data_IF_599515419999
#
_entry.id   IF_599515419999
#
_cell.length_a   1.000
_cell.length_b   1.000
_cell.length_c   1.000
_cell.angle_alpha   90.00
_cell.angle_beta   90.00
_cell.angle_gamma   90.00
#
_symmetry.space_group_name_H-M   'P 1'
#
loop_
_entity.id
_entity.type
_entity.pdbx_description
1 polymer ?
#
# COMPACT_ATOMS: atom_id res chain seq x y z
N UNK A 1 8.67 13.51 10.07
CA UNK A 1 8.73 14.74 10.98
C UNK A 1 10.29 15.85 10.26
N UNK A 2 10.97 15.11 9.74
CA UNK A 2 12.05 16.29 9.09
C UNK A 2 11.57 17.12 8.66
N UNK A 3 10.48 16.66 7.41
CA UNK A 3 9.78 18.12 6.51
C UNK A 3 9.33 19.50 7.99
N UNK A 4 8.95 18.89 8.83
CA UNK A 4 8.24 20.11 9.50
C UNK A 4 9.76 20.34 10.31
N UNK A 5 10.25 19.90 11.06
CA UNK A 5 11.74 20.28 11.97
C UNK A 5 12.49 21.38 11.13
N UNK A 6 12.88 20.88 9.75
CA UNK A 6 13.46 21.64 8.84
C UNK A 6 12.77 23.19 8.38
N UNK A 7 11.12 23.54 8.70
CA UNK A 7 10.58 24.71 8.80
C UNK A 7 10.44 24.69 7.20
N UNK A 8 10.54 23.86 6.53
CA UNK A 8 9.84 23.22 4.43
C UNK A 8 8.43 23.81 4.35
N UNK A 9 7.96 23.31 5.82
CA UNK A 9 6.44 23.64 5.57
C UNK A 9 5.64 25.03 5.81
N UNK A 10 6.26 25.92 6.52
CA UNK A 10 6.48 26.97 6.78
C UNK A 10 5.79 28.52 5.97
N UNK A 11 4.75 29.04 6.32
CA UNK A 11 4.23 30.56 5.51
C UNK A 11 3.85 29.97 4.12
N UNK A 12 3.22 28.68 3.67
CA UNK A 12 2.26 28.24 3.09
C UNK A 12 1.48 27.23 3.08
N UNK A 13 0.08 27.32 2.76
CA UNK A 13 -0.85 25.53 2.82
C UNK A 13 0.11 24.89 1.98
N UNK A 14 0.01 23.52 3.06
CA UNK A 14 0.95 22.45 2.23
C UNK A 14 -0.34 21.70 2.18
N UNK A 15 -0.06 21.08 1.02
CA UNK A 15 -0.98 20.08 0.28
C UNK A 15 -0.71 18.32 0.39
N UNK A 16 -1.03 17.96 0.33
CA UNK A 16 -0.60 16.33 0.49
C UNK A 16 -1.52 15.77 -0.27
N UNK A 17 -0.96 14.80 -1.55
CA UNK A 17 -1.62 14.54 -2.14
C UNK A 17 -1.19 13.05 -2.52
N UNK A 18 -2.08 12.16 -2.75
CA UNK A 18 -1.71 10.57 -3.39
C UNK A 18 -2.99 9.56 -2.96
N UNK A 19 -2.79 8.51 -3.57
CA UNK A 19 -3.64 7.59 -3.84
C UNK A 19 -3.30 6.48 -2.12
N UNK A 20 -2.26 6.43 -1.77
CA UNK A 20 -1.86 5.36 -0.58
C UNK A 20 -2.51 5.72 0.56
N UNK A 21 -4.02 5.22 1.25
CA UNK A 21 -5.10 5.17 2.06
C UNK A 21 -4.17 5.41 3.57
N UNK A 22 -3.57 4.37 3.82
CA UNK A 22 -2.88 4.34 4.45
C UNK A 22 -2.00 5.18 5.22
N UNK A 23 -1.36 5.94 4.27
CA UNK A 23 -0.12 7.55 4.60
C UNK A 23 -1.42 8.32 5.25
N UNK A 24 -2.55 8.67 4.30
CA UNK A 24 -3.06 9.21 5.05
C UNK A 24 -3.75 9.13 6.53
N UNK A 25 -4.26 8.19 6.95
CA UNK A 25 -4.54 7.31 8.15
C UNK A 25 -3.28 7.74 8.77
N UNK A 26 -2.11 7.50 8.79
CA UNK A 26 -0.85 8.25 9.03
C UNK A 26 -0.51 9.31 9.65
N UNK A 27 -1.10 10.13 8.62
CA UNK A 27 -1.11 11.68 8.80
C UNK A 27 -2.05 11.56 10.05
N UNK A 28 -3.51 11.36 9.73
CA UNK A 28 -4.79 11.81 10.52
C UNK A 28 -4.66 11.21 11.65
N UNK A 29 -4.06 9.78 12.40
CA UNK A 29 -4.46 9.31 13.30
C UNK A 29 -3.26 8.95 14.02
N UNK A 30 -2.11 9.25 13.40
CA UNK A 30 -0.72 8.67 13.56
C UNK A 30 -0.64 7.15 12.88
N UNK A 31 0.64 6.63 13.15
CA UNK A 31 0.67 5.23 13.86
C UNK A 31 1.04 4.83 14.83
N UNK A 32 0.70 3.87 15.31
CA UNK A 32 1.74 2.86 16.59
C UNK A 32 3.23 3.10 16.59
N UNK A 33 3.26 3.01 17.64
CA UNK A 33 4.97 2.90 17.58
C UNK A 33 5.01 1.53 17.13
N UNK A 34 5.67 0.99 16.51
CA UNK A 34 5.76 -0.58 16.05
C UNK A 34 7.33 -0.94 16.51
N UNK A 35 7.91 -2.08 17.16
CA UNK A 35 8.80 -2.66 17.76
C UNK A 35 9.51 -3.02 16.19
N UNK A 36 11.01 -2.36 16.34
CA UNK A 36 12.45 -2.40 15.49
C UNK A 36 12.24 -4.16 15.66
N UNK A 37 11.57 -4.81 14.35
CA UNK A 37 11.72 -6.28 14.20
C UNK A 37 13.26 -6.44 13.85
N UNK A 38 13.88 -7.27 14.41
CA UNK A 38 15.62 -7.18 13.68
C UNK A 38 15.48 -8.62 12.33
N UNK A 39 16.38 -7.81 11.59
CA UNK A 39 16.53 -8.76 10.51
C UNK A 39 16.34 -10.28 10.20
N UNK A 40 17.23 -10.84 11.32
CA UNK A 40 17.00 -12.24 11.04
C UNK A 40 15.35 -12.75 11.28
N UNK A 41 14.71 -12.16 12.26
CA UNK A 41 13.65 -12.72 12.17
C UNK A 41 12.54 -12.28 11.73
N UNK A 42 12.68 -11.55 10.66
CA UNK A 42 12.29 -11.28 9.60
C UNK A 42 12.32 -12.49 8.20
N UNK A 43 13.75 -13.11 8.23
CA UNK A 43 14.02 -13.64 7.77
C UNK A 43 13.51 -15.16 7.78
N UNK A 44 13.93 -15.62 9.10
CA UNK A 44 12.85 -16.49 9.50
C UNK A 44 11.38 -16.98 9.31
N UNK A 45 10.44 -15.60 9.83
CA UNK A 45 8.99 -15.77 9.36
C UNK A 45 8.53 -16.21 7.76
N UNK A 46 9.74 -15.11 7.11
CA UNK A 46 9.00 -15.29 5.60
C UNK A 46 10.03 -16.46 5.27
N UNK A 47 10.75 -17.66 5.79
CA UNK A 47 11.29 -18.63 5.33
C UNK A 47 10.24 -19.52 5.66
N UNK A 48 9.81 -19.19 7.17
CA UNK A 48 8.75 -20.56 7.29
C UNK A 48 7.54 -20.55 6.65
N UNK A 49 7.14 -19.13 5.96
CA UNK A 49 5.89 -18.75 5.48
C UNK A 49 6.08 -19.62 3.85
N UNK A 50 7.06 -19.68 3.78
CA UNK A 50 7.69 -20.49 2.24
C UNK A 50 7.15 -21.86 2.50
N UNK A 51 8.01 -22.33 3.53
CA UNK A 51 8.05 -23.76 3.51
C UNK A 51 7.12 -24.34 4.20
N UNK A 52 6.33 -23.72 5.06
CA UNK A 52 5.27 -24.26 5.45
C UNK A 52 3.85 -23.59 5.31
N UNK A 53 3.54 -22.65 4.67
CA UNK A 53 2.40 -22.32 3.99
C UNK A 53 1.29 -21.46 5.31
N UNK A 54 0.90 -20.68 5.27
CA UNK A 54 0.11 -19.43 5.76
C UNK A 54 -1.01 -20.06 6.88
N UNK A 55 -1.85 -21.18 6.63
CA UNK A 55 -2.00 -22.04 7.45
C UNK A 55 -1.76 -22.51 8.83
N UNK A 56 -0.36 -23.59 8.27
CA UNK A 56 0.37 -23.96 9.28
C UNK A 56 0.63 -22.71 10.49
N UNK A 57 1.34 -21.56 9.92
CA UNK A 57 1.64 -20.72 10.59
C UNK A 57 0.70 -19.79 10.84
N UNK A 58 -1.23 -19.98 10.69
CA UNK A 58 -1.95 -19.09 11.41
C UNK A 58 -2.57 -20.53 12.44
N UNK A 59 -2.25 -21.44 12.40
CA UNK A 59 -2.52 -22.87 13.54
C UNK A 59 -1.45 -22.17 14.88
N UNK A 60 -0.31 -21.89 14.33
CA UNK A 60 0.73 -21.58 15.14
C UNK A 60 0.34 -20.60 15.88
N UNK A 61 -0.28 -19.19 15.16
CA UNK A 61 0.08 -17.81 16.11
C UNK A 61 -1.56 -17.79 16.59
N UNK A 62 -2.78 -18.91 16.45
CA UNK A 62 -3.44 -19.49 17.23
C UNK A 62 -2.85 -19.99 18.43
N UNK A 63 -1.98 -20.73 18.53
CA UNK A 63 -1.11 -21.02 19.92
C UNK A 63 -0.91 -20.15 21.11
N UNK A 64 -0.10 -19.40 20.07
CA UNK A 64 0.86 -18.92 20.52
C UNK A 64 -0.23 -16.66 21.09
N UNK A 65 -0.80 -16.47 19.70
CA UNK A 65 -1.55 -15.12 20.50
C UNK A 65 -3.12 -15.37 19.62
N UNK A 66 -3.99 -16.76 19.85
CA UNK A 66 -5.05 -16.50 19.81
C UNK A 66 -5.91 -15.41 19.31
N UNK A 67 -5.82 -14.29 20.02
CA UNK A 67 -7.02 -13.08 20.09
C UNK A 67 -6.11 -12.59 18.26
N UNK A 68 -5.37 -12.10 18.08
CA UNK A 68 -4.31 -11.99 17.16
C UNK A 68 -4.92 -12.54 15.72
N UNK A 69 -5.20 -14.16 15.98
CA UNK A 69 -4.88 -15.11 15.04
C UNK A 69 -6.52 -15.04 14.88
N UNK A 70 -7.46 -14.78 15.58
CA UNK A 70 -8.91 -14.76 15.19
C UNK A 70 -9.61 -13.82 14.27
N UNK A 71 -8.63 -12.32 14.13
CA UNK A 71 -8.92 -11.60 13.89
C UNK A 71 -8.28 -11.81 11.95
N UNK A 72 -7.25 -12.68 11.81
CA UNK A 72 -6.58 -13.07 10.47
C UNK A 72 -7.08 -13.94 9.66
N UNK A 73 -6.95 -13.76 8.47
CA UNK A 73 -7.54 -14.98 7.56
C UNK A 73 -6.76 -15.94 7.29
N UNK A 74 -6.72 -17.62 7.80
CA UNK A 74 -5.78 -18.40 7.62
C UNK A 74 -4.81 -18.61 5.80
N UNK A 75 -5.45 -17.94 5.28
CA UNK A 75 -4.78 -17.70 3.83
C UNK A 75 -4.01 -16.10 3.80
N UNK A 76 -4.46 -15.04 4.87
CA UNK A 76 -3.15 -14.35 4.70
C UNK A 76 -2.35 -14.06 5.44
N UNK A 77 -1.15 -14.80 4.46
CA UNK A 77 0.22 -14.90 5.16
C UNK A 77 0.85 -14.23 5.45
N UNK A 78 1.09 -12.82 4.56
CA UNK A 78 1.51 -11.74 5.15
C UNK A 78 1.32 -11.08 6.61
N UNK A 79 0.54 -11.08 6.64
CA UNK A 79 -1.00 -10.62 8.14
C UNK A 79 0.10 -11.56 8.87
N UNK A 80 -0.13 -12.98 9.05
CA UNK A 80 0.23 -13.62 10.27
C UNK A 80 1.62 -13.90 10.13
N UNK A 81 2.72 -13.95 9.28
CA UNK A 81 3.68 -13.80 9.33
C UNK A 81 4.18 -12.14 10.00
N UNK A 82 3.40 -11.07 9.25
CA UNK A 82 3.88 -9.76 10.25
C UNK A 82 3.43 -10.04 11.78
N UNK A 83 2.21 -10.88 12.64
CA UNK A 83 2.08 -10.54 13.91
C UNK A 83 3.26 -11.95 14.52
N UNK A 84 3.31 -12.52 13.91
CA UNK A 84 4.65 -13.53 14.53
C UNK A 84 5.44 -13.09 14.60
N UNK A 85 5.84 -12.27 13.86
CA UNK A 85 7.54 -11.08 13.93
C UNK A 85 7.25 -10.09 15.04
N UNK A 86 6.16 -9.47 14.96
CA UNK A 86 6.23 -8.53 16.30
C UNK A 86 5.74 -9.20 17.67
N UNK A 87 5.43 -10.61 17.90
CA UNK A 87 4.94 -11.14 18.57
C UNK A 87 6.38 -12.04 19.15
N UNK A 88 7.03 -12.50 18.21
CA UNK A 88 8.72 -13.14 18.52
C UNK A 88 9.39 -11.87 18.81
N UNK A 89 9.47 -10.89 18.38
CA UNK A 89 11.05 -9.79 18.47
C UNK A 89 10.25 -8.73 20.16
N UNK A 90 9.33 -9.04 20.70
CA UNK A 90 8.79 -7.98 21.11
C UNK A 90 8.40 -8.62 22.27
N UNK A 91 7.26 -10.04 22.54
CA UNK A 91 6.74 -10.70 23.70
C UNK A 91 5.68 -10.28 23.63
N UNK A 92 4.76 -9.37 22.52
CA UNK A 92 3.48 -8.43 22.78
C UNK A 92 2.64 -9.00 21.40
N UNK A 93 1.56 -8.91 21.33
CA UNK A 93 0.66 -9.34 20.16
C UNK A 93 0.46 -7.95 19.62
N UNK A 94 0.67 -8.26 18.07
CA UNK A 94 0.29 -7.34 17.58
C UNK A 94 -0.88 -6.18 17.50
N UNK A 95 -2.20 -6.89 17.85
CA UNK A 95 -3.01 -5.96 18.79
C UNK A 95 -2.63 -5.12 19.88
N UNK A 96 -2.13 -5.39 21.16
CA UNK A 96 -1.88 -4.83 21.96
C UNK A 96 -1.06 -3.45 21.30
N UNK A 97 0.12 -3.45 20.18
CA UNK A 97 0.90 -2.78 19.72
C UNK A 97 -0.35 -1.68 18.65
N UNK A 98 -1.52 -2.52 18.17
CA UNK A 98 -2.32 -1.53 17.85
C UNK A 98 -3.24 -1.12 18.52
N UNK A 99 -3.22 -0.99 19.30
CA UNK A 99 -4.79 -0.27 20.11
C UNK A 99 -3.62 0.87 20.86
N UNK A 100 -1.97 0.58 20.87
CA UNK A 100 -1.68 2.05 21.12
C UNK A 100 -1.45 3.33 20.49
N UNK A 101 -2.70 4.24 20.12
CA UNK A 101 -2.87 5.34 19.40
C UNK A 101 -1.39 5.70 19.06
N UNK A 102 -1.11 6.33 17.79
CA UNK A 102 0.05 6.86 17.48
C UNK A 102 -0.56 8.37 17.12
N UNK A 103 0.15 9.38 17.33
CA UNK A 103 0.07 10.77 17.86
C UNK A 103 -0.46 11.24 16.13
N UNK A 104 -1.17 11.78 15.75
CA UNK A 104 -1.97 12.35 14.53
C UNK A 104 -0.69 13.71 14.51
N UNK A 105 -0.03 13.31 13.00
CA UNK A 105 0.80 14.66 12.68
C UNK A 105 0.21 16.08 12.25
N UNK A 106 -1.41 15.66 11.89
CA UNK A 106 -1.92 17.09 11.56
C UNK A 106 -2.97 17.28 12.72
N UNK A 107 -2.98 18.81 12.67
CA UNK A 107 -4.63 19.09 13.28
C UNK A 107 -5.07 18.89 12.11
N UNK A 108 -6.88 17.69 13.18
CA UNK A 108 -7.58 18.08 12.23
C UNK A 108 -8.95 19.36 11.86
N UNK A 109 -8.75 20.11 13.01
CA UNK A 109 -9.51 21.40 13.16
C UNK A 109 -9.54 22.16 11.95
N UNK A 110 -7.99 22.11 11.55
CA UNK A 110 -7.32 23.33 10.63
C UNK A 110 -7.35 22.78 9.08
N UNK A 111 -7.49 21.14 9.09
CA UNK A 111 -7.04 20.61 7.76
C UNK A 111 -8.59 20.90 7.22
N UNK A 112 -8.45 19.79 5.70
CA UNK A 112 -9.32 19.81 4.68
C UNK A 112 -9.22 18.50 3.99
N UNK A 113 -10.21 17.92 4.12
CA UNK A 113 -9.97 16.48 3.89
C UNK A 113 -10.79 16.11 2.65
N UNK A 114 -10.15 15.96 1.56
CA UNK A 114 -10.74 15.87 0.16
C UNK A 114 -10.55 14.80 -0.59
N UNK A 115 -11.27 13.43 -1.03
CA UNK A 115 -11.41 12.60 -1.72
C UNK A 115 -11.78 12.63 -3.15
N UNK A 116 -11.61 12.30 -3.87
CA UNK A 116 -11.71 12.36 -5.60
C UNK A 116 -12.32 11.40 -6.11
N UNK A 117 -13.91 11.02 -6.43
CA UNK A 117 -13.78 9.74 -7.15
C UNK A 117 -14.83 9.69 -8.30
N UNK A 118 -13.80 9.62 -9.18
CA UNK A 118 -14.42 9.32 -10.86
C UNK A 118 -15.29 8.38 -11.14
N UNK A 119 -16.26 8.53 -11.89
CA UNK A 119 -17.23 7.40 -12.30
C UNK A 119 -16.03 6.06 -12.80
N UNK A 120 -16.60 5.33 -12.93
CA UNK A 120 -15.91 4.11 -12.23
C UNK A 120 -15.61 4.10 -14.24
N UNK A 121 -16.10 4.22 -15.13
CA UNK A 121 -16.32 3.91 -16.84
C UNK A 121 -15.00 4.55 -17.04
N UNK A 122 -15.09 5.79 -16.74
CA UNK A 122 -14.23 7.12 -16.77
C UNK A 122 -12.67 6.68 -16.40
N UNK A 123 -12.43 5.99 -14.78
CA UNK A 123 -11.55 5.78 -14.71
C UNK A 123 -10.66 4.51 -15.44
N UNK A 124 -11.37 3.49 -15.75
CA UNK A 124 -11.22 2.57 -16.41
C UNK A 124 -10.32 3.06 -18.11
N UNK A 125 -11.10 3.96 -18.45
CA UNK A 125 -10.33 4.40 -19.58
C UNK A 125 -9.67 5.19 -19.65
N UNK A 126 -9.38 6.39 -18.66
CA UNK A 126 -7.91 6.75 -17.90
C UNK A 126 -6.98 5.90 -17.69
N UNK A 127 -7.09 4.80 -17.22
CA UNK A 127 -5.90 3.70 -16.90
C UNK A 127 -5.68 3.28 -18.02
N UNK A 128 -5.95 3.16 -18.80
CA UNK A 128 -6.27 2.02 -20.23
C UNK A 128 -5.23 2.97 -20.65
N UNK A 129 -5.96 4.43 -21.14
CA UNK A 129 -5.12 5.69 -21.56
C UNK A 129 -3.97 5.97 -21.22
N UNK A 130 -3.48 6.03 -20.07
CA UNK A 130 -2.34 6.21 -19.67
C UNK A 130 -1.24 5.01 -19.12
N UNK A 131 -1.79 4.17 -19.54
CA UNK A 131 -0.60 3.01 -19.57
C UNK A 131 -0.27 2.91 -20.90
N UNK A 132 -0.87 3.05 -22.53
CA UNK A 132 -0.62 3.07 -23.71
C UNK A 132 0.40 4.84 -23.53
N UNK A 133 -0.13 5.80 -23.07
CA UNK A 133 1.03 6.84 -23.01
C UNK A 133 2.11 6.37 -22.44
N UNK A 134 2.72 5.37 -21.29
CA UNK A 134 3.59 4.80 -20.87
C UNK A 134 4.30 4.53 -21.44
N UNK A 135 3.86 3.00 -22.01
CA UNK A 135 4.78 2.69 -23.15
C UNK A 135 5.49 3.90 -24.17
N UNK A 136 4.62 4.29 -24.77
CA UNK A 136 4.84 5.54 -25.91
C UNK A 136 6.13 6.39 -25.47
N UNK A 137 6.11 6.58 -23.79
CA UNK A 137 7.48 7.25 -23.54
C UNK A 137 8.49 6.43 -22.96
N UNK A 138 8.43 5.30 -23.50
CA UNK A 138 9.32 4.78 -23.36
C UNK A 138 9.88 4.03 -21.46
N UNK A 139 8.34 2.96 -21.28
CA UNK A 139 8.25 2.34 -19.74
C UNK A 139 9.10 1.14 -19.80
N UNK A 140 8.88 0.84 -21.30
CA UNK A 140 9.76 -0.58 -21.39
C UNK A 140 10.69 -0.45 -21.41
N UNK A 141 11.58 0.76 -21.31
CA UNK A 141 13.38 1.14 -21.49
C UNK A 141 13.49 1.25 -20.32
N UNK A 142 12.70 1.84 -19.58
CA UNK A 142 12.67 1.63 -17.41
C UNK A 142 12.87 0.36 -17.69
N UNK A 143 11.91 -0.36 -17.23
CA UNK A 143 11.67 -0.94 -17.23
C UNK A 143 12.68 -2.41 -17.50
N UNK A 144 13.33 -2.14 -18.84
CA UNK A 144 14.74 -3.31 -19.23
C UNK A 144 15.88 -2.68 -18.24
N UNK A 145 15.99 -1.27 -18.07
CA UNK A 145 17.42 -0.50 -17.31
C UNK A 145 16.72 -1.27 -16.35
N UNK A 146 16.07 -0.99 -15.12
CA UNK A 146 15.55 -1.61 -14.05
C UNK A 146 15.89 -3.04 -13.62
N UNK A 147 15.47 -3.89 -14.79
CA UNK A 147 15.90 -5.47 -14.80
C UNK A 147 17.44 -5.44 -14.76
N UNK A 148 18.70 -4.98 -15.74
CA UNK A 148 19.72 -5.15 -15.70
C UNK A 148 20.80 -4.84 -14.37
N UNK A 149 19.82 -4.22 -13.43
CA UNK A 149 20.44 -3.57 -12.13
C UNK A 149 20.57 -5.35 -11.33
N UNK A 150 19.59 -6.84 -11.99
CA UNK A 150 20.28 -7.62 -10.77
C UNK A 150 19.44 -7.34 -9.62
N UNK A 151 18.33 -6.31 -9.67
CA UNK A 151 17.70 -6.43 -8.07
C UNK A 151 17.02 -7.99 -7.53
N UNK A 152 17.12 -8.11 -6.47
CA UNK A 152 16.07 -8.50 -5.69
C UNK A 152 14.71 -8.91 -5.96
N UNK A 153 14.11 -9.67 -6.67
CA UNK A 153 12.65 -9.98 -7.05
C UNK A 153 11.48 -8.99 -5.79
N UNK A 154 12.11 -9.34 -4.76
CA UNK A 154 10.98 -9.70 -3.76
C UNK A 154 11.34 -7.78 -3.02
N UNK A 155 12.04 -6.72 -4.06
CA UNK A 155 11.82 -5.65 -3.43
C UNK A 155 10.61 -4.66 -3.64
N UNK A 156 10.29 -3.87 -2.97
CA UNK A 156 9.29 -3.36 -3.43
C UNK A 156 9.46 -2.40 -5.00
N UNK A 157 10.03 -1.97 -5.33
CA UNK A 157 9.85 -1.49 -6.63
C UNK A 157 10.15 -2.76 -7.32
N UNK A 158 10.46 -3.78 -7.37
CA UNK A 158 10.33 -4.65 -8.21
C UNK A 158 8.74 -5.64 -7.90
N UNK A 159 8.19 -5.01 -7.43
CA UNK A 159 6.38 -5.46 -7.29
C UNK A 159 5.66 -4.22 -7.72
N UNK A 160 6.24 -3.07 -8.60
CA UNK A 160 5.52 -2.29 -9.11
C UNK A 160 4.88 -2.64 -10.27
N UNK A 161 3.38 -2.52 -10.13
CA UNK A 161 2.01 -2.76 -11.51
C UNK A 161 2.69 -2.63 -12.39
N UNK A 162 3.34 -3.35 -13.91
CA UNK A 162 3.84 -2.99 -14.77
C UNK A 162 5.40 -3.68 -15.00
N UNK A 163 6.07 -3.67 -14.05
CA UNK A 163 7.54 -3.96 -13.64
C UNK A 163 7.35 -5.63 -14.31
N UNK A 164 6.79 -6.26 -13.45
CA UNK A 164 6.90 -7.59 -13.21
C UNK A 164 6.23 -8.66 -15.05
N UNK A 165 4.93 -7.65 -15.26
CA UNK A 165 4.19 -8.00 -16.78
C UNK A 165 5.12 -8.06 -17.40
N UNK A 166 5.80 -6.46 -17.94
CA UNK A 166 6.78 -6.00 -18.38
C UNK A 166 8.14 -7.34 -18.68
N UNK A 167 8.42 -7.55 -17.38
CA UNK A 167 9.63 -8.58 -17.54
C UNK A 167 9.34 -9.93 -17.98
N UNK A 168 8.10 -9.95 -17.65
CA UNK A 168 7.61 -11.54 -18.23
C UNK A 168 7.84 -11.82 -19.60
N UNK A 169 7.51 -10.59 -20.10
CA UNK A 169 7.51 -10.72 -21.25
C UNK A 169 8.75 -10.24 -22.12
N UNK A 170 9.56 -9.50 -21.54
CA UNK A 170 10.94 -9.69 -21.90
C UNK A 170 11.73 -11.00 -22.00
N UNK A 171 11.24 -12.24 -20.71
CA UNK A 171 11.75 -13.27 -20.67
C UNK A 171 11.41 -14.06 -21.50
N UNK A 172 10.50 -13.96 -22.33
CA UNK A 172 9.66 -14.83 -23.50
C UNK A 172 9.09 -16.02 -22.52
N UNK A 173 8.33 -15.22 -21.24
CA UNK A 173 7.89 -16.14 -20.37
C UNK A 173 5.53 -15.67 -21.24
N UNK A 174 5.47 -14.63 -21.79
CA UNK A 174 4.74 -14.47 -22.13
C UNK A 174 4.59 -12.93 -23.34
N UNK A 175 3.51 -13.40 -24.07
CA UNK A 175 2.98 -12.16 -25.21
C UNK A 175 3.35 -10.94 -24.54
N UNK A 176 4.09 -9.68 -25.39
CA UNK A 176 4.03 -8.20 -25.16
C UNK A 176 2.39 -7.99 -24.76
N UNK A 177 1.35 -8.45 -25.85
CA UNK A 177 0.08 -7.68 -25.89
C UNK A 177 -0.65 -8.50 -24.50
N UNK A 178 -0.44 -9.68 -24.00
CA UNK A 178 -0.98 -9.90 -23.01
C UNK A 178 -0.47 -9.70 -21.45
N UNK A 179 0.98 -9.04 -21.53
CA UNK A 179 1.49 -8.71 -20.66
C UNK A 179 0.87 -7.46 -20.26
N UNK A 180 0.74 -6.24 -21.63
CA UNK A 180 0.39 -5.24 -21.25
C UNK A 180 -1.37 -5.37 -20.69
N UNK A 181 -2.29 -5.99 -21.35
CA UNK A 181 -2.93 -6.35 -20.71
C UNK A 181 -3.71 -7.17 -19.14
N UNK A 182 -2.38 -7.47 -18.63
CA UNK A 182 -2.22 -7.89 -17.23
C UNK A 182 -2.07 -6.37 -16.69
N UNK A 183 -0.87 -6.27 -16.80
CA UNK A 183 -0.41 -4.66 -16.25
C UNK A 183 -1.71 -3.49 -16.16
N UNK A 184 -2.39 -3.41 -17.27
CA UNK A 184 -3.55 -2.54 -17.09
C UNK A 184 -4.81 -3.37 -16.02
N UNK A 185 -4.74 -4.32 -16.04
CA UNK A 185 -5.84 -5.33 -15.49
C UNK A 185 -5.79 -4.71 -13.99
N UNK A 186 -3.91 -5.21 -13.50
CA UNK A 186 -3.71 -5.26 -12.04
C UNK A 186 -3.81 -3.76 -11.31
N UNK A 187 -3.80 -2.93 -13.01
CA UNK A 187 -3.70 -1.39 -12.12
C UNK A 187 -5.41 -0.87 -12.22
N UNK A 188 -6.14 -1.78 -12.94
CA UNK A 188 -7.60 -1.50 -12.86
C UNK A 188 -8.11 -2.05 -10.66
N UNK A 189 -7.26 -2.83 -10.46
CA UNK A 189 -7.79 -3.66 -9.44
C UNK A 189 -7.01 -3.07 -8.73
N UNK A 190 -5.62 -2.65 -8.67
CA UNK A 190 -5.28 -1.80 -7.67
C UNK A 190 -6.42 -0.09 -7.84
N UNK A 191 -6.70 0.23 -8.46
CA UNK A 191 -7.63 1.26 -8.65
C UNK A 191 -9.10 0.95 -7.40
N UNK A 192 -9.61 0.11 -7.69
CA UNK A 192 -10.62 -0.71 -7.04
C UNK A 192 -10.84 -0.91 -5.56
N UNK A 193 -8.88 -1.20 -5.49
CA UNK A 193 -8.92 -1.56 -4.23
C UNK A 193 -8.87 -0.28 -3.31
N UNK A 194 -7.98 0.60 -3.73
CA UNK A 194 -7.80 2.33 -3.07
C UNK A 194 -9.51 2.77 -3.04
N UNK A 195 -10.37 2.62 -3.89
CA UNK A 195 -11.62 3.12 -3.82
C UNK A 195 -12.92 1.92 -2.45
N UNK A 196 -12.17 0.92 -2.34
CA UNK A 196 -12.86 -0.15 -1.56
C UNK A 196 -12.24 0.76 -0.16
N UNK A 197 -10.45 1.35 -0.07
CA UNK A 197 -10.36 1.20 0.95
C UNK A 197 -10.56 2.57 1.69
N UNK A 198 -11.07 3.92 0.43
CA UNK A 198 -11.38 5.13 0.56
C UNK A 198 -12.77 5.28 1.39
N UNK A 199 -13.69 4.07 1.04
CA UNK A 199 -14.98 3.71 1.27
C UNK A 199 -15.25 3.42 2.78
N UNK A 200 -14.65 2.63 3.37
CA UNK A 200 -14.56 2.30 4.50
C UNK A 200 -13.56 2.37 5.58
N UNK A 201 -12.37 2.72 5.36
CA UNK A 201 -11.52 3.17 6.47
C UNK A 201 -11.33 5.05 6.61
N UNK A 202 -12.00 5.91 5.70
CA UNK A 202 -11.70 6.90 5.60
C UNK A 202 -12.86 7.59 6.49
N UNK A 203 -12.74 8.67 7.68
CA UNK A 203 -14.11 8.91 8.39
C UNK A 203 -15.02 9.68 7.36
N UNK A 204 -15.75 10.32 8.44
CA UNK A 204 -17.04 11.02 7.58
C UNK A 204 -16.61 12.45 7.60
N UNK A 205 -15.30 12.67 8.18
CA UNK A 205 -14.67 14.29 8.05
C UNK A 205 -14.53 14.15 6.28
N UNK A 206 -13.71 13.23 5.43
CA UNK A 206 -13.45 13.09 4.01
C UNK A 206 -14.37 13.53 3.13
N UNK A 207 -15.03 14.89 2.75
CA UNK A 207 -15.45 15.32 1.69
C UNK A 207 -15.35 14.73 0.05
N UNK A 208 -16.24 13.76 0.02
CA UNK A 208 -16.37 12.97 -1.61
C UNK A 208 -16.14 14.41 -2.70
N UNK A 209 -15.39 13.95 -4.05
CA UNK A 209 -15.89 15.22 -4.84
C UNK A 209 -16.02 13.96 -6.15
N UNK A 210 -16.96 14.69 -6.99
CA UNK A 210 -16.74 13.78 -8.66
C UNK A 210 -15.57 15.11 -9.62
N UNK A 211 -15.18 14.41 -10.46
CA UNK A 211 -14.72 15.39 -11.24
C UNK A 211 -15.81 16.33 -11.78
N UNK A 212 -15.65 17.50 -11.77
CA UNK A 212 -16.56 18.62 -12.17
C UNK A 212 -17.24 19.61 -11.19
N UNK A 213 -17.17 18.48 -10.04
CA UNK A 213 -17.80 19.69 -8.50
C UNK A 213 -17.05 20.61 -8.80
N UNK A 214 -17.54 21.84 -8.30
CA UNK A 214 -17.00 23.00 -7.64
C UNK A 214 -16.63 22.85 -6.01
N UNK A 215 -15.50 22.81 -5.68
CA UNK A 215 -15.00 22.47 -4.10
C UNK A 215 -15.37 24.04 -3.75
N UNK A 216 -16.82 23.76 -3.23
CA UNK A 216 -17.11 25.20 -2.50
C UNK A 216 -16.34 25.46 -1.21
N UNK A 217 -15.41 26.32 -1.65
CA UNK A 217 -14.00 26.86 -0.71
C UNK A 217 -15.01 27.84 0.11
N UNK A 218 -15.76 27.35 1.22
CA UNK A 218 -15.98 28.42 2.12
C UNK A 218 -14.73 28.57 3.13
N UNK A 219 -14.48 29.82 3.07
CA UNK A 219 -12.94 30.44 3.83
C UNK A 219 -13.03 30.51 5.16
#
# INVERSE_FOLDING_TARGET
TRLIEDGVLSGRPVVFVGGTGLYFRALTEGISDMPDIPPAVRERWRYELKEQGAERLHRLLMHEDSAMAMQLRPTDGQRIVRALEVLDASGRSLLEWQAARGRALIDRDSARFLVIEPDRSQLVRRIESRFDQMLDKGALDEVRQLTALGLDPDLPAMKAIGVRELQAAMAGQSGFPEAIERAKIATRQYAKRQSTWFRHQLGAEWRRLRPGDEAAVHG
#
